data_IF_251493531127
#
_entry.id   IF_251493531127
#
_cell.length_a   1.000
_cell.length_b   1.000
_cell.length_c   1.000
_cell.angle_alpha   90.00
_cell.angle_beta   90.00
_cell.angle_gamma   90.00
#
_symmetry.space_group_name_H-M   'P 1'
#
loop_
_entity.id
_entity.type
_entity.pdbx_description
1 polymer ?
#
# COMPACT_ATOMS: atom_id res chain seq x y z
N UNK A 1 9.08 -41.35 -66.25
CA UNK A 1 9.36 -40.22 -65.78
C UNK A 1 8.76 -39.00 -65.75
N UNK A 2 8.16 -39.31 -64.25
CA UNK A 2 7.24 -38.30 -63.94
C UNK A 2 7.57 -37.50 -62.67
N UNK A 3 8.16 -36.22 -62.88
CA UNK A 3 8.96 -35.35 -62.44
C UNK A 3 7.81 -34.24 -61.27
N UNK A 4 7.67 -34.60 -59.96
CA UNK A 4 6.99 -34.09 -59.44
C UNK A 4 7.54 -32.89 -58.48
N UNK A 5 7.29 -31.45 -58.85
CA UNK A 5 7.37 -30.59 -58.41
C UNK A 5 6.32 -30.10 -57.17
N UNK A 6 6.95 -30.11 -55.89
CA UNK A 6 6.74 -29.85 -54.40
C UNK A 6 6.64 -28.37 -54.46
N UNK A 7 5.97 -27.63 -54.50
CA UNK A 7 5.68 -26.16 -53.88
C UNK A 7 5.32 -26.21 -52.67
N UNK A 8 6.17 -25.34 -51.98
CA UNK A 8 6.00 -25.26 -50.34
C UNK A 8 5.51 -24.05 -50.17
N UNK A 9 4.37 -24.19 -49.78
CA UNK A 9 3.63 -22.67 -49.29
C UNK A 9 4.22 -22.21 -47.66
N UNK A 10 5.62 -21.12 -47.97
CA UNK A 10 5.61 -20.52 -46.28
C UNK A 10 4.40 -19.72 -46.01
N UNK A 11 3.39 -20.12 -45.35
CA UNK A 11 2.76 -19.72 -44.55
C UNK A 11 3.84 -18.45 -43.25
N UNK A 12 3.40 -17.48 -44.10
CA UNK A 12 3.83 -16.32 -42.72
C UNK A 12 3.34 -16.17 -41.67
N UNK A 13 3.39 -16.61 -40.51
CA UNK A 13 3.09 -15.97 -39.48
C UNK A 13 3.33 -14.68 -39.11
N UNK A 14 2.33 -13.90 -38.71
CA UNK A 14 2.56 -12.26 -37.69
C UNK A 14 3.23 -12.53 -36.90
N UNK A 15 4.37 -11.89 -36.79
CA UNK A 15 5.22 -11.54 -36.16
C UNK A 15 4.57 -10.39 -35.40
N UNK A 16 3.82 -11.24 -33.63
CA UNK A 16 3.26 -10.31 -32.73
C UNK A 16 4.25 -9.50 -32.42
N UNK A 17 4.54 -7.81 -32.71
CA UNK A 17 5.54 -7.34 -32.08
C UNK A 17 4.44 -6.78 -31.24
N UNK A 18 5.79 -8.11 -29.81
CA UNK A 18 5.36 -7.20 -28.51
C UNK A 18 5.77 -5.72 -28.52
N UNK A 19 4.88 -4.73 -27.95
CA UNK A 19 5.30 -3.30 -27.92
C UNK A 19 6.22 -3.51 -26.28
N UNK A 20 7.83 -3.23 -26.54
CA UNK A 20 8.47 -2.67 -25.29
C UNK A 20 7.55 -1.88 -24.36
N UNK A 21 7.60 -2.64 -23.15
CA UNK A 21 7.28 -1.76 -22.10
C UNK A 21 7.90 0.19 -22.24
N UNK A 22 7.19 1.13 -22.17
CA UNK A 22 7.84 2.37 -22.23
C UNK A 22 8.24 3.15 -20.75
N UNK A 23 9.48 1.95 -20.55
CA UNK A 23 10.33 2.23 -19.25
C UNK A 23 11.58 2.85 -19.98
N UNK A 24 12.52 3.59 -19.49
CA UNK A 24 13.74 4.41 -19.71
C UNK A 24 14.65 3.77 -18.73
N UNK A 25 15.59 2.57 -19.07
CA UNK A 25 16.93 1.71 -18.79
C UNK A 25 17.42 3.53 -18.67
N UNK A 26 17.19 3.41 -16.64
CA UNK A 26 18.25 4.10 -16.17
C UNK A 26 19.75 4.05 -15.54
N UNK A 27 20.68 3.22 -16.77
CA UNK A 27 22.21 3.09 -16.25
C UNK A 27 23.19 4.00 -16.01
N UNK A 28 23.22 4.31 -14.20
CA UNK A 28 23.91 4.63 -14.03
C UNK A 28 25.51 4.75 -14.36
N UNK A 29 26.58 5.12 -14.39
CA UNK A 29 27.66 4.87 -14.47
C UNK A 29 28.04 4.62 -12.55
N UNK A 30 28.45 3.24 -12.48
CA UNK A 30 28.66 2.51 -11.37
C UNK A 30 27.19 2.81 -9.92
N UNK A 31 27.82 1.60 -8.86
CA UNK A 31 26.86 1.59 -7.65
C UNK A 31 26.36 3.17 -7.53
N UNK A 32 25.95 4.48 -8.37
CA UNK A 32 25.86 5.68 -7.61
C UNK A 32 24.55 5.77 -7.71
N UNK A 33 23.80 5.94 -6.80
CA UNK A 33 22.55 6.27 -6.45
C UNK A 33 21.84 7.51 -7.68
N UNK A 34 20.95 7.46 -8.15
CA UNK A 34 20.47 8.63 -9.02
C UNK A 34 19.82 9.65 -8.21
N UNK A 35 20.09 11.05 -8.58
CA UNK A 35 19.62 12.06 -8.27
C UNK A 35 18.69 12.78 -8.70
N UNK A 36 17.63 13.70 -8.04
CA UNK A 36 16.47 14.07 -8.58
C UNK A 36 15.82 15.10 -8.15
N UNK A 37 16.02 16.35 -8.91
CA UNK A 37 16.21 17.46 -8.41
C UNK A 37 14.36 17.91 -8.25
N UNK A 38 13.83 18.41 -7.59
CA UNK A 38 12.36 18.89 -7.50
C UNK A 38 12.30 20.43 -7.19
N UNK A 39 11.84 21.18 -8.33
CA UNK A 39 12.04 22.58 -7.97
C UNK A 39 10.43 22.80 -7.50
N UNK A 40 10.48 24.05 -6.85
CA UNK A 40 9.75 24.59 -6.17
C UNK A 40 8.28 24.90 -7.71
N UNK A 41 7.02 25.03 -7.13
CA UNK A 41 6.09 24.71 -8.57
C UNK A 41 6.63 26.45 -8.75
N UNK A 42 6.30 26.61 -9.93
CA UNK A 42 6.18 28.38 -10.37
C UNK A 42 4.46 28.73 -10.62
N UNK A 43 4.28 29.99 -10.73
CA UNK A 43 3.37 30.37 -11.46
C UNK A 43 3.58 31.06 -13.24
N UNK A 44 2.94 31.08 -13.95
CA UNK A 44 3.33 31.74 -15.20
C UNK A 44 4.21 32.90 -15.18
N UNK A 45 4.15 33.95 -14.43
CA UNK A 45 4.90 35.16 -14.13
C UNK A 45 6.12 34.75 -13.38
N UNK A 46 6.70 33.32 -13.11
CA UNK A 46 7.93 32.82 -13.03
C UNK A 46 7.88 33.23 -10.83
N UNK A 47 6.86 34.00 -10.64
CA UNK A 47 6.81 33.24 -9.27
C UNK A 47 6.29 32.67 -8.71
N UNK A 48 6.77 31.86 -7.50
CA UNK A 48 6.11 31.25 -6.92
C UNK A 48 5.38 31.10 -5.49
N UNK A 49 4.11 30.81 -5.66
CA UNK A 49 3.25 30.88 -4.58
C UNK A 49 3.75 30.22 -3.37
N UNK A 50 3.77 31.09 -2.04
CA UNK A 50 4.49 30.50 -1.09
C UNK A 50 4.28 29.33 -0.53
N UNK A 51 3.29 28.85 -0.31
CA UNK A 51 2.85 28.01 0.52
C UNK A 51 2.44 26.56 -0.32
N UNK A 52 1.70 26.77 -1.57
CA UNK A 52 1.18 25.76 -1.91
C UNK A 52 2.21 25.22 -3.02
N UNK A 53 3.16 26.16 -3.20
CA UNK A 53 4.59 25.75 -3.92
C UNK A 53 5.41 24.65 -2.95
N UNK A 54 5.57 25.09 -2.65
CA UNK A 54 6.35 24.03 -1.12
C UNK A 54 5.68 23.19 -0.66
N UNK A 55 4.56 22.77 -0.41
CA UNK A 55 3.73 22.03 -0.20
C UNK A 55 3.98 20.81 -1.61
N UNK A 56 3.65 20.74 -2.54
CA UNK A 56 3.76 20.07 -3.82
C UNK A 56 5.14 19.70 -3.97
N UNK A 57 6.37 20.10 -3.66
CA UNK A 57 7.88 20.01 -3.86
C UNK A 57 8.28 19.07 -2.66
N UNK A 58 7.54 19.56 -1.60
CA UNK A 58 7.99 18.36 -0.35
C UNK A 58 6.99 17.02 -0.55
N UNK A 59 5.72 17.29 -1.44
CA UNK A 59 5.39 15.50 -1.64
C UNK A 59 5.95 15.01 -2.36
N UNK A 60 6.54 15.32 -3.52
CA UNK A 60 6.77 14.94 -4.33
C UNK A 60 8.46 13.99 -3.99
N UNK A 61 8.92 14.98 -3.44
CA UNK A 61 10.13 14.55 -2.74
C UNK A 61 10.41 13.47 -1.96
N UNK A 62 9.03 13.61 -0.86
CA UNK A 62 9.11 12.96 -0.07
C UNK A 62 8.66 11.03 -0.35
N UNK A 63 7.31 11.12 -1.36
CA UNK A 63 7.67 10.25 -1.82
C UNK A 63 8.03 9.20 -3.06
N UNK A 64 8.87 10.03 -3.72
CA UNK A 64 9.77 9.45 -4.24
C UNK A 64 11.32 9.28 -3.53
N UNK A 65 11.78 9.58 -2.54
CA UNK A 65 12.33 9.78 -1.00
C UNK A 65 12.12 8.37 -0.72
N UNK A 66 10.95 7.63 -0.15
CA UNK A 66 10.63 6.80 0.46
C UNK A 66 10.27 5.78 -0.42
N UNK A 67 10.55 5.80 -1.63
CA UNK A 67 10.40 4.58 -2.93
C UNK A 67 11.47 3.84 -2.80
N UNK A 68 12.82 5.09 -2.44
CA UNK A 68 14.01 4.61 -2.39
C UNK A 68 14.58 4.24 -3.97
N UNK A 69 13.89 4.44 -4.92
CA UNK A 69 14.20 3.91 -6.54
C UNK A 69 15.75 5.14 -6.90
N UNK A 70 15.21 6.84 -6.37
CA UNK A 70 16.12 7.60 -6.91
C UNK A 70 16.09 9.06 -5.45
N UNK A 71 17.25 9.75 -5.40
CA UNK A 71 17.45 10.35 -4.11
C UNK A 71 16.97 11.50 -4.40
N UNK A 72 15.88 12.06 -4.32
CA UNK A 72 15.14 13.35 -4.27
C UNK A 72 15.64 14.46 -3.75
N UNK A 73 16.03 16.16 -4.13
CA UNK A 73 16.05 17.35 -3.33
C UNK A 73 15.14 18.02 -3.89
N UNK A 74 14.58 18.40 -2.58
CA UNK A 74 13.36 19.66 -2.91
C UNK A 74 13.57 21.02 -2.49
N UNK A 75 13.76 20.56 -1.47
CA UNK A 75 12.94 22.03 0.15
C UNK A 75 14.10 23.30 -0.30
N UNK A 76 15.08 22.87 -0.42
CA UNK A 76 16.56 23.80 -0.27
C UNK A 76 17.07 24.49 -1.80
N UNK A 77 16.28 23.74 -3.02
CA UNK A 77 17.05 24.06 -4.40
C UNK A 77 16.64 25.50 -4.83
N UNK A 78 17.49 26.44 -5.25
CA UNK A 78 16.93 27.44 -5.65
C UNK A 78 17.12 27.50 -7.23
N UNK A 79 16.06 27.46 -7.96
CA UNK A 79 16.58 27.32 -9.43
C UNK A 79 17.48 28.01 -9.79
N UNK A 80 17.99 28.10 -11.02
CA UNK A 80 19.72 28.57 -11.61
C UNK A 80 18.71 29.98 -11.79
N UNK A 81 19.52 30.66 -12.10
CA UNK A 81 18.92 32.44 -12.75
C UNK A 81 18.56 31.82 -13.97
N UNK A 82 17.18 32.55 -14.77
CA UNK A 82 17.22 32.71 -15.96
C UNK A 82 16.02 31.19 -16.66
N UNK A 83 15.67 30.56 -15.69
CA UNK A 83 14.68 29.50 -15.97
C UNK A 83 13.53 29.58 -15.43
N UNK A 84 12.67 30.49 -16.31
CA UNK A 84 11.27 31.43 -16.06
C UNK A 84 9.96 30.47 -16.88
N UNK A 85 10.68 29.56 -18.07
CA UNK A 85 9.50 28.74 -18.60
C UNK A 85 9.64 26.98 -17.82
N UNK A 86 8.77 26.90 -18.35
CA UNK A 86 8.25 25.19 -17.73
C UNK A 86 8.84 24.48 -19.33
N UNK A 87 8.82 24.90 -19.78
CA UNK A 87 9.76 24.27 -21.69
C UNK A 87 11.37 24.51 -21.81
N UNK A 88 11.36 25.63 -21.36
CA UNK A 88 13.12 26.41 -21.65
C UNK A 88 14.03 25.54 -20.14
N UNK A 89 14.17 24.76 -20.37
CA UNK A 89 15.12 23.93 -19.15
C UNK A 89 16.49 24.31 -19.43
N UNK A 90 17.55 24.71 -18.62
CA UNK A 90 18.86 25.01 -19.18
C UNK A 90 19.13 24.04 -18.06
N UNK A 91 20.05 22.91 -18.82
CA UNK A 91 20.61 22.11 -18.17
C UNK A 91 21.88 22.34 -17.18
N UNK A 92 22.81 22.76 -17.83
CA UNK A 92 24.46 23.21 -17.38
C UNK A 92 24.17 22.76 -16.00
N UNK A 93 23.72 24.04 -15.08
CA UNK A 93 23.81 24.07 -13.57
C UNK A 93 23.07 22.89 -12.94
N UNK A 94 22.10 22.13 -13.35
CA UNK A 94 21.67 21.14 -13.18
C UNK A 94 23.07 19.45 -12.82
N UNK A 95 23.24 19.49 -14.16
CA UNK A 95 24.17 18.60 -14.21
C UNK A 95 25.80 19.30 -13.68
N UNK A 96 26.10 20.09 -13.39
CA UNK A 96 27.10 20.64 -12.59
C UNK A 96 26.72 20.50 -11.15
N UNK A 97 25.87 20.38 -10.68
CA UNK A 97 25.59 20.27 -9.32
C UNK A 97 25.06 19.13 -9.06
N UNK A 98 25.14 17.83 -10.09
CA UNK A 98 25.28 16.02 -10.01
C UNK A 98 23.52 15.59 -10.36
N UNK A 99 22.92 16.30 -10.48
CA UNK A 99 21.61 16.04 -10.92
C UNK A 99 21.68 15.21 -12.29
N UNK A 100 20.56 13.66 -11.96
CA UNK A 100 20.43 13.19 -13.09
C UNK A 100 19.43 13.36 -14.03
N UNK A 101 18.62 13.82 -13.45
CA UNK A 101 16.90 14.34 -13.03
C UNK A 101 16.33 15.90 -12.74
N UNK A 102 15.08 16.06 -13.17
CA UNK A 102 14.48 17.45 -12.65
C UNK A 102 13.12 17.16 -12.99
N UNK A 103 12.39 17.00 -11.78
CA UNK A 103 10.67 18.17 -12.11
C UNK A 103 10.79 19.46 -12.05
N UNK A 104 10.02 20.00 -12.86
CA UNK A 104 9.45 21.44 -12.99
C UNK A 104 8.12 21.27 -13.20
N UNK A 105 7.54 22.56 -12.01
CA UNK A 105 6.33 22.68 -12.74
C UNK A 105 5.59 24.11 -12.25
N UNK A 106 4.35 24.02 -13.22
CA UNK A 106 3.70 25.28 -13.75
C UNK A 106 2.23 25.38 -12.21
N UNK A 107 2.02 26.35 -11.80
CA UNK A 107 0.26 26.36 -11.54
C UNK A 107 0.02 27.59 -12.22
N UNK A 108 -1.14 27.50 -12.47
CA UNK A 108 -1.98 28.80 -13.16
C UNK A 108 -3.66 28.50 -12.68
N UNK A 109 -4.33 29.55 -12.74
CA UNK A 109 -5.60 29.54 -12.71
C UNK A 109 -6.29 30.09 -13.74
N UNK A 110 -7.09 28.98 -14.17
CA UNK A 110 -8.50 29.19 -15.22
C UNK A 110 -9.56 29.78 -14.28
N UNK A 111 -10.47 30.43 -14.21
CA UNK A 111 -11.28 31.09 -13.05
C UNK A 111 -11.02 30.58 -12.07
N UNK A 112 -11.86 29.49 -11.18
CA UNK A 112 -12.00 29.37 -9.96
C UNK A 112 -11.18 27.69 -10.16
N UNK A 113 -10.86 27.26 -11.50
CA UNK A 113 -9.88 26.18 -10.82
C UNK A 113 -8.68 26.40 -11.00
N UNK A 114 -8.13 25.27 -10.57
CA UNK A 114 -6.60 25.51 -10.25
C UNK A 114 -5.82 24.47 -11.56
N UNK A 115 -5.23 24.59 -12.53
CA UNK A 115 -4.46 23.90 -13.40
C UNK A 115 -2.69 24.49 -12.75
N UNK A 116 -2.27 22.39 -12.64
CA UNK A 116 -0.75 22.22 -12.56
C UNK A 116 -0.60 21.14 -13.71
N UNK A 117 0.44 21.49 -14.16
CA UNK A 117 1.61 21.25 -14.83
C UNK A 117 2.96 20.43 -14.42
N UNK A 118 3.20 19.07 -14.22
CA UNK A 118 4.26 18.69 -14.08
C UNK A 118 5.00 18.34 -15.12
N UNK A 119 6.50 18.32 -15.39
CA UNK A 119 7.34 17.76 -16.16
C UNK A 119 8.45 16.81 -15.40
N UNK A 120 8.74 15.63 -15.94
CA UNK A 120 10.55 15.14 -15.27
C UNK A 120 11.08 15.33 -16.65
N UNK A 121 11.92 16.07 -16.38
CA UNK A 121 13.38 15.86 -17.88
C UNK A 121 14.72 15.10 -16.99
N UNK A 122 14.88 14.09 -18.28
CA UNK A 122 16.24 13.59 -17.79
C UNK A 122 17.11 14.65 -18.16
N UNK A 123 18.43 15.32 -17.43
CA UNK A 123 19.24 16.45 -17.42
C UNK A 123 20.70 15.90 -18.21
N UNK A 124 20.74 14.80 -17.93
CA UNK A 124 22.03 14.13 -18.62
C UNK A 124 21.87 13.82 -20.31
N UNK A 125 20.54 13.16 -20.98
CA UNK A 125 20.34 13.12 -22.15
C UNK A 125 19.67 14.58 -22.54
N UNK A 126 19.51 15.67 -21.90
CA UNK A 126 18.33 16.89 -21.95
C UNK A 126 17.36 16.38 -23.23
N UNK A 127 16.31 15.85 -22.24
CA UNK A 127 15.22 15.18 -23.13
C UNK A 127 14.28 15.26 -21.97
N UNK A 128 13.24 15.39 -22.18
CA UNK A 128 11.54 15.09 -21.41
C UNK A 128 11.08 14.29 -21.25
N UNK A 129 11.03 13.12 -20.17
CA UNK A 129 10.91 11.76 -19.89
C UNK A 129 9.15 12.06 -19.94
N UNK A 130 8.52 12.78 -19.16
CA UNK A 130 7.05 12.12 -18.86
C UNK A 130 6.48 14.32 -18.76
N UNK A 131 4.95 14.53 -19.10
CA UNK A 131 4.77 15.53 -18.35
C UNK A 131 2.92 15.00 -18.54
N UNK A 132 2.86 15.57 -16.88
CA UNK A 132 0.82 15.40 -16.68
C UNK A 132 0.50 17.04 -16.61
N UNK A 133 -0.61 17.26 -16.99
CA UNK A 133 -1.19 18.40 -16.84
C UNK A 133 -2.87 17.96 -15.76
N UNK A 134 -2.89 18.15 -14.23
CA UNK A 134 -3.97 18.51 -13.48
C UNK A 134 -5.07 19.37 -13.81
N UNK A 135 -5.98 19.17 -13.61
CA UNK A 135 -7.68 20.52 -13.46
C UNK A 135 -7.99 20.02 -12.05
N UNK A 136 -8.83 20.99 -11.21
CA UNK A 136 -9.29 21.02 -9.89
C UNK A 136 -9.15 21.99 -9.37
N UNK A 137 -9.45 21.60 -8.39
CA UNK A 137 -9.51 23.11 -7.25
C UNK A 137 -7.94 23.21 -6.38
N UNK A 138 -7.87 23.62 -5.26
CA UNK A 138 -6.87 24.10 -4.55
C UNK A 138 -6.36 23.20 -3.58
N UNK A 139 -7.45 22.42 -2.97
CA UNK A 139 -7.21 21.55 -2.14
C UNK A 139 -6.77 20.01 -2.87
N UNK A 140 -6.69 19.90 -4.14
CA UNK A 140 -6.55 19.06 -4.51
C UNK A 140 -4.76 18.37 -4.97
N UNK A 141 -4.59 19.85 -5.20
CA UNK A 141 -2.42 19.92 -5.29
C UNK A 141 -2.00 18.67 -4.59
N UNK A 142 -2.05 18.62 -3.14
CA UNK A 142 -1.81 17.18 -2.62
C UNK A 142 -1.58 15.92 -3.32
N UNK A 143 -3.13 15.75 -4.13
CA UNK A 143 -3.62 14.47 -4.66
C UNK A 143 -2.63 14.73 -6.00
N UNK A 144 -2.46 16.01 -6.77
CA UNK A 144 -1.81 15.89 -7.61
C UNK A 144 -0.99 15.29 -7.59
N UNK A 145 0.31 15.80 -6.63
CA UNK A 145 1.41 15.95 -6.55
C UNK A 145 2.10 14.66 -6.35
N UNK A 146 0.97 13.97 -5.70
CA UNK A 146 1.30 12.40 -5.18
C UNK A 146 0.98 11.38 -6.74
N UNK A 147 -0.19 11.69 -7.23
CA UNK A 147 -0.21 10.96 -8.30
C UNK A 147 0.90 11.31 -9.78
N UNK A 148 1.42 12.65 -9.99
CA UNK A 148 2.74 12.79 -10.39
C UNK A 148 4.12 11.98 -9.57
N UNK A 149 4.06 11.57 -8.36
CA UNK A 149 5.11 10.94 -8.03
C UNK A 149 4.81 9.74 -8.44
N UNK A 150 3.77 9.25 -8.22
CA UNK A 150 3.23 7.60 -9.12
C UNK A 150 3.54 7.52 -10.58
N UNK A 151 3.44 8.47 -11.54
CA UNK A 151 3.89 8.66 -12.33
C UNK A 151 5.40 8.83 -12.79
N UNK A 152 6.33 9.59 -12.19
CA UNK A 152 7.70 9.10 -12.20
C UNK A 152 8.13 7.79 -12.10
N UNK A 153 7.50 7.29 -10.39
CA UNK A 153 7.87 5.97 -10.63
C UNK A 153 7.81 4.62 -11.73
N UNK A 154 6.41 5.07 -12.41
CA UNK A 154 5.85 4.14 -13.60
C UNK A 154 7.02 4.16 -14.85
N UNK A 155 7.49 5.50 -15.06
CA UNK A 155 8.40 5.87 -16.09
C UNK A 155 9.97 5.26 -15.68
N UNK A 156 10.40 5.19 -14.26
CA UNK A 156 11.64 4.99 -13.87
C UNK A 156 11.62 3.50 -13.72
N UNK A 157 10.54 2.21 -13.32
CA UNK A 157 10.27 1.30 -12.74
C UNK A 157 9.49 0.43 -13.84
N UNK A 158 8.49 0.96 -14.63
CA UNK A 158 7.50 0.50 -14.86
C UNK A 158 6.21 -0.05 -14.91
N UNK A 159 6.29 0.50 -13.32
CA UNK A 159 5.36 -0.07 -12.72
C UNK A 159 4.35 1.16 -12.05
N UNK A 160 3.53 1.25 -11.44
CA UNK A 160 2.74 2.24 -10.17
C UNK A 160 2.68 2.26 -9.40
N UNK A 161 3.23 3.45 -9.08
CA UNK A 161 3.03 3.89 -7.38
C UNK A 161 1.88 3.56 -6.63
N UNK A 162 2.02 4.00 -5.26
CA UNK A 162 0.81 3.96 -4.51
C UNK A 162 0.87 5.02 -3.60
N UNK A 163 1.37 6.20 -4.19
CA UNK A 163 1.35 7.69 -3.70
C UNK A 163 -0.27 8.40 -3.31
N UNK A 164 -1.35 7.66 -4.04
CA UNK A 164 -2.52 8.01 -4.30
C UNK A 164 -3.57 6.92 -3.47
N UNK A 165 -2.65 6.20 -2.63
CA UNK A 165 -3.53 5.72 -1.92
C UNK A 165 -3.98 5.80 -0.12
N UNK A 166 -4.48 5.00 0.48
CA UNK A 166 -5.35 5.13 1.98
C UNK A 166 -4.60 4.21 2.60
N UNK A 167 -4.08 4.71 3.93
CA UNK A 167 -4.30 3.62 4.81
C UNK A 167 -5.44 3.54 6.02
N UNK A 168 -6.17 2.55 6.20
CA UNK A 168 -6.84 2.54 7.04
C UNK A 168 -6.67 1.88 8.66
N UNK A 169 -6.76 2.70 9.82
CA UNK A 169 -6.20 2.60 11.11
C UNK A 169 -7.77 2.48 12.13
N UNK A 170 -7.24 1.61 13.52
CA UNK A 170 -8.05 2.29 14.25
C UNK A 170 -7.03 3.10 15.07
N UNK A 171 -7.82 3.99 16.11
CA UNK A 171 -7.50 5.16 16.97
C UNK A 171 -8.43 5.05 18.20
N UNK A 172 -7.81 5.41 18.90
CA UNK A 172 -8.69 5.42 20.45
C UNK A 172 -8.19 6.61 21.17
N UNK A 173 -8.11 7.79 20.58
CA UNK A 173 -7.95 9.06 20.86
C UNK A 173 -8.95 9.96 21.23
N UNK A 174 -10.45 9.46 21.12
CA UNK A 174 -11.78 9.97 21.06
C UNK A 174 -11.99 9.23 22.55
N UNK A 175 -11.54 8.31 23.24
CA UNK A 175 -11.86 7.33 24.63
C UNK A 175 -11.98 5.78 23.80
N UNK A 176 -13.19 5.74 22.76
CA UNK A 176 -13.53 5.01 22.29
C UNK A 176 -12.68 4.03 20.72
N UNK A 177 -12.38 3.21 20.59
CA UNK A 177 -11.80 2.78 19.04
C UNK A 177 -12.81 2.73 18.16
N UNK A 178 -12.14 3.26 17.61
CA UNK A 178 -12.80 4.07 16.01
C UNK A 178 -12.45 3.90 15.45
N UNK A 179 -12.58 3.86 13.73
CA UNK A 179 -11.77 3.45 12.45
C UNK A 179 -12.03 5.00 11.71
N UNK A 180 -10.38 4.99 11.44
CA UNK A 180 -9.99 6.52 10.27
C UNK A 180 -9.66 5.95 9.26
N UNK A 181 -9.81 6.96 8.57
CA UNK A 181 -8.86 6.93 6.88
C UNK A 181 -8.19 7.72 7.00
N UNK A 182 -6.84 7.35 6.24
CA UNK A 182 -6.08 8.94 6.29
C UNK A 182 -5.07 9.15 4.80
N UNK A 183 -4.48 9.58 3.80
CA UNK A 183 -3.97 9.42 2.68
C UNK A 183 -2.88 8.60 3.03
N UNK A 184 -1.94 7.91 2.48
CA UNK A 184 -0.91 6.84 2.82
C UNK A 184 0.30 7.73 3.61
N UNK A 185 0.51 9.03 3.69
CA UNK A 185 1.55 9.50 4.13
C UNK A 185 0.75 10.45 5.81
N UNK A 186 0.06 10.17 5.82
CA UNK A 186 -0.98 10.19 7.30
C UNK A 186 -1.45 11.67 6.93
N UNK A 187 -1.90 12.31 6.02
CA UNK A 187 -2.66 13.21 5.99
C UNK A 187 -3.63 13.12 5.66
N UNK A 188 -5.05 14.08 5.74
CA UNK A 188 -6.62 14.23 6.11
C UNK A 188 -7.09 13.08 6.98
N UNK A 189 -6.44 12.99 7.96
CA UNK A 189 -7.17 11.58 8.94
C UNK A 189 -8.76 11.73 9.19
N UNK A 190 -9.45 10.96 8.37
CA UNK A 190 -11.21 11.20 8.76
C UNK A 190 -11.80 9.93 9.19
N UNK A 191 -12.20 9.85 10.37
CA UNK A 191 -13.62 8.81 11.08
C UNK A 191 -14.45 7.97 9.81
N UNK A 192 -13.97 7.28 10.06
CA UNK A 192 -15.13 6.64 9.27
C UNK A 192 -16.34 5.71 10.26
N UNK A 193 -15.63 5.58 11.82
CA UNK A 193 -17.08 5.21 12.33
C UNK A 193 -17.11 5.98 13.38
N UNK A 194 -18.26 6.55 14.21
CA UNK A 194 -18.48 7.23 15.10
C UNK A 194 -19.84 7.10 16.30
N UNK A 195 -19.32 5.81 16.68
CA UNK A 195 -20.72 4.87 17.04
C UNK A 195 -20.57 4.84 18.46
N UNK A 196 -19.42 5.31 19.35
CA UNK A 196 -19.36 4.97 20.43
C UNK A 196 -19.05 3.92 21.10
N UNK A 197 -18.28 2.91 20.21
CA UNK A 197 -18.09 1.14 20.81
C UNK A 197 -16.94 1.30 20.06
N UNK A 198 -16.36 -0.36 20.34
CA UNK A 198 -15.32 -0.74 20.12
C UNK A 198 -15.46 -1.03 18.64
N UNK A 199 -14.59 -0.43 17.49
CA UNK A 199 -14.37 -1.37 16.27
C UNK A 199 -12.98 -1.78 15.83
N UNK A 200 -12.88 -2.84 15.35
CA UNK A 200 -11.41 -3.19 15.09
C UNK A 200 -11.51 -3.77 13.65
N UNK A 201 -10.07 -4.24 13.65
CA UNK A 201 -9.77 -5.24 11.99
C UNK A 201 -10.74 -5.19 10.89
N UNK A 202 -10.13 -3.61 10.60
CA UNK A 202 -10.63 -2.91 9.25
C UNK A 202 -9.97 -3.97 8.24
N UNK A 203 -10.93 -3.95 7.22
CA UNK A 203 -10.10 -4.52 5.89
C UNK A 203 -10.87 -4.17 4.54
N UNK A 204 -9.80 -3.45 3.21
CA UNK A 204 -10.62 -3.08 2.08
C UNK A 204 -10.78 -4.07 1.21
N UNK A 205 -11.70 -3.29 0.92
CA UNK A 205 -12.51 -4.62 -0.53
C UNK A 205 -11.11 -4.22 -2.04
N UNK A 206 -11.31 -5.26 -2.35
CA UNK A 206 -9.78 -5.33 -3.15
C UNK A 206 -9.89 -4.01 -4.49
N UNK A 207 -11.79 -3.38 -4.56
CA UNK A 207 -10.95 -2.17 -5.60
C UNK A 207 -11.04 -1.08 -4.73
N UNK A 208 -10.78 -0.60 -3.37
CA UNK A 208 -10.42 0.20 -2.52
C UNK A 208 -11.62 0.76 -1.87
N UNK A 209 -13.02 0.54 -2.62
CA UNK A 209 -13.93 1.13 -2.08
C UNK A 209 -14.80 0.96 -0.90
N UNK A 210 -14.37 -0.02 -0.45
CA UNK A 210 -15.80 -0.74 0.79
C UNK A 210 -14.71 -1.08 1.93
N UNK A 211 -15.01 -0.60 2.72
CA UNK A 211 -14.35 -1.45 4.00
C UNK A 211 -14.82 -2.81 5.06
N UNK A 212 -14.56 -3.57 5.45
CA UNK A 212 -15.40 -4.46 6.55
C UNK A 212 -14.53 -4.23 7.56
N UNK A 213 -15.24 -4.58 8.42
CA UNK A 213 -14.56 -4.32 9.84
C UNK A 213 -15.41 -4.79 11.00
N UNK A 214 -14.82 -5.28 12.02
CA UNK A 214 -15.59 -5.54 13.56
C UNK A 214 -16.36 -4.56 14.33
N UNK A 215 -17.42 -4.36 14.66
CA UNK A 215 -17.91 -3.56 15.95
C UNK A 215 -18.61 -3.95 16.98
N UNK A 216 -18.66 -3.83 18.18
CA UNK A 216 -19.27 -4.37 19.43
C UNK A 216 -20.62 -3.15 19.63
N UNK A 217 -21.05 -2.58 18.71
CA UNK A 217 -21.96 -1.38 18.72
C UNK A 217 -23.57 -2.03 18.82
N UNK A 218 -23.15 -3.83 19.03
CA UNK A 218 -25.24 -4.40 19.52
C UNK A 218 -24.37 -5.18 20.46
N UNK A 219 -23.24 -5.10 21.25
CA UNK A 219 -22.82 -6.04 22.32
C UNK A 219 -22.10 -6.67 21.91
N UNK A 220 -22.10 -7.52 20.87
CA UNK A 220 -22.01 -9.05 19.76
C UNK A 220 -21.04 -8.05 19.09
N UNK A 221 -18.92 -8.93 19.20
CA UNK A 221 -18.57 -8.50 17.57
C UNK A 221 -19.40 -9.35 16.93
N UNK A 222 -19.91 -8.43 16.25
CA UNK A 222 -20.25 -8.63 14.82
C UNK A 222 -19.84 -7.99 13.50
N UNK A 223 -19.58 -8.48 12.08
CA UNK A 223 -18.84 -8.20 11.19
C UNK A 223 -20.03 -6.83 10.55
N UNK A 224 -18.78 -5.69 9.91
CA UNK A 224 -19.80 -5.27 9.06
C UNK A 224 -19.08 -4.77 7.76
N UNK A 225 -19.92 -4.23 6.82
CA UNK A 225 -19.36 -3.63 5.50
C UNK A 225 -19.84 -1.82 5.75
N UNK A 226 -19.24 -1.13 4.75
CA UNK A 226 -19.47 0.13 4.52
C UNK A 226 -18.73 0.60 3.22
N UNK A 227 -19.14 1.28 2.41
CA UNK A 227 -18.78 2.26 1.33
C UNK A 227 -18.10 3.78 2.12
N UNK A 228 -16.72 3.82 1.44
CA UNK A 228 -15.84 4.66 1.96
C UNK A 228 -17.17 6.03 1.40
N UNK A 229 -17.59 5.91 0.80
CA UNK A 229 -18.44 7.26 0.24
C UNK A 229 -19.95 7.86 0.59
N UNK A 230 -20.19 6.59 1.79
CA UNK A 230 -21.49 6.63 2.09
C UNK A 230 -21.15 6.13 4.27
N UNK A 231 -22.10 6.58 4.85
CA UNK A 231 -21.82 6.68 6.15
C UNK A 231 -22.78 5.25 6.62
N UNK A 232 -23.60 4.56 4.96
CA UNK A 232 -24.21 3.34 5.28
C UNK A 232 -23.32 2.10 6.02
N UNK A 233 -23.45 1.41 7.34
CA UNK A 233 -23.25 0.33 7.38
C UNK A 233 -24.19 -1.10 7.38
N UNK A 234 -23.45 -1.86 6.79
CA UNK A 234 -24.25 -3.35 6.35
C UNK A 234 -23.64 -4.17 7.16
N UNK A 235 -24.86 -5.12 8.15
CA UNK A 235 -24.18 -6.28 8.82
C UNK A 235 -24.24 -7.35 8.21
N UNK A 236 -22.83 -7.90 8.15
CA UNK A 236 -22.54 -9.27 6.86
C UNK A 236 -22.58 -10.60 8.17
N UNK A 237 -22.51 -10.29 9.28
CA UNK A 237 -22.71 -11.28 10.26
C UNK A 237 -22.69 -11.24 11.27
N UNK A 238 -23.84 -11.65 12.50
CA UNK A 238 -24.05 -11.35 13.76
C UNK A 238 -24.13 -13.08 14.24
N UNK A 239 -23.37 -14.16 13.55
CA UNK A 239 -23.45 -15.46 14.97
C UNK A 239 -23.43 -14.90 16.24
N UNK A 240 -24.21 -15.41 16.76
CA UNK A 240 -23.53 -15.82 18.30
C UNK A 240 -22.40 -16.23 18.85
N UNK A 241 -21.67 -14.93 19.51
CA UNK A 241 -19.91 -15.37 19.88
C UNK A 241 -19.43 -14.38 18.71
N UNK A 242 -18.01 -14.70 18.40
CA UNK A 242 -17.39 -14.35 17.44
C UNK A 242 -17.56 -14.00 15.88
N UNK A 243 -17.56 -12.60 15.51
CA UNK A 243 -17.44 -12.78 14.00
C UNK A 243 -16.64 -11.71 14.09
N UNK A 244 -15.26 -12.00 13.97
CA UNK A 244 -13.82 -11.18 13.89
C UNK A 244 -12.97 -11.51 12.45
N UNK A 245 -12.26 -10.50 12.35
CA UNK A 245 -10.98 -10.83 11.57
C UNK A 245 -11.40 -11.15 9.99
N UNK A 246 -12.78 -10.02 9.19
CA UNK A 246 -12.89 -10.42 8.30
C UNK A 246 -11.75 -10.29 7.66
N UNK A 247 -11.50 -10.68 6.31
CA UNK A 247 -10.40 -10.51 4.90
C UNK A 247 -11.47 -10.79 3.54
N UNK A 248 -10.74 -9.88 2.67
CA UNK A 248 -11.42 -9.49 1.32
C UNK A 248 -10.53 -11.06 0.65
N UNK A 249 -11.84 -11.58 -0.14
CA UNK A 249 -10.85 -12.64 -1.26
C UNK A 249 -10.46 -11.68 -2.47
N UNK A 250 -9.18 -11.85 -2.97
CA UNK A 250 -8.90 -10.99 -4.33
C UNK A 250 -9.73 -10.95 -5.33
N UNK A 251 -10.57 -11.25 -5.21
CA UNK A 251 -12.03 -11.15 -7.04
C UNK A 251 -12.84 -10.32 -6.10
N UNK A 252 -12.54 -10.27 -4.86
CA UNK A 252 -14.04 -9.41 -4.06
C UNK A 252 -15.21 -10.48 -3.72
N UNK A 253 -15.46 -11.49 -4.10
CA UNK A 253 -16.39 -12.82 -4.32
C UNK A 253 -16.48 -13.18 -2.43
N UNK A 254 -16.24 -13.08 -2.22
CA UNK A 254 -16.11 -13.84 -0.61
C UNK A 254 -15.38 -12.80 0.59
N UNK A 255 -15.52 -12.96 1.90
CA UNK A 255 -15.01 -12.64 3.15
C UNK A 255 -14.80 -14.14 3.58
N UNK A 256 -13.21 -14.42 3.99
CA UNK A 256 -12.83 -15.14 5.45
C UNK A 256 -12.99 -14.02 6.37
N UNK A 257 -13.52 -15.14 7.25
CA UNK A 257 -13.58 -14.38 8.60
C UNK A 257 -13.54 -15.42 10.14
N UNK A 258 -13.30 -15.21 11.59
CA UNK A 258 -13.55 -15.90 12.34
C UNK A 258 -14.65 -15.91 12.96
N UNK A 259 -15.17 -17.59 12.98
CA UNK A 259 -16.93 -17.37 13.85
C UNK A 259 -16.31 -18.48 14.78
N UNK A 260 -16.93 -18.34 16.03
CA UNK A 260 -17.42 -19.19 16.88
C UNK A 260 -18.54 -19.93 17.29
N UNK A 261 -19.48 -19.54 16.11
CA UNK A 261 -21.21 -20.11 16.74
C UNK A 261 -21.21 -21.38 16.68
N UNK A 262 -20.38 -22.52 16.39
CA UNK A 262 -20.34 -23.97 16.49
C UNK A 262 -19.54 -24.39 17.26
N UNK A 263 -18.70 -23.70 18.36
CA UNK A 263 -18.09 -24.09 19.13
C UNK A 263 -16.88 -22.89 19.80
N UNK A 264 -15.45 -24.05 19.54
CA UNK A 264 -14.36 -22.76 19.47
C UNK A 264 -14.54 -21.93 18.32
N UNK A 265 -13.33 -20.64 17.92
CA UNK A 265 -13.08 -19.89 16.94
C UNK A 265 -12.52 -20.12 15.75
N UNK A 266 -13.30 -20.86 14.68
CA UNK A 266 -12.69 -21.38 13.53
C UNK A 266 -13.08 -20.59 11.90
N UNK A 267 -12.00 -20.70 11.44
CA UNK A 267 -12.59 -20.10 10.04
C UNK A 267 -13.53 -20.42 9.01
N UNK A 268 -13.85 -19.10 8.31
CA UNK A 268 -15.18 -19.57 7.47
C UNK A 268 -14.72 -18.43 6.60
N UNK A 269 -16.10 -18.75 5.97
CA UNK A 269 -16.27 -17.76 4.32
C UNK A 269 -17.36 -17.19 3.92
N UNK A 270 -17.55 -16.32 3.90
CA UNK A 270 -19.24 -15.61 3.68
C UNK A 270 -19.02 -15.12 1.83
N UNK A 271 -20.57 -14.95 1.25
CA UNK A 271 -20.27 -14.47 0.22
C UNK A 271 -19.91 -12.32 0.63
N UNK A 272 -19.72 -11.53 -0.34
CA UNK A 272 -19.79 -10.41 0.06
C UNK A 272 -20.93 -9.52 0.79
N UNK A 273 -22.28 -10.22 0.29
CA UNK A 273 -23.46 -10.40 1.02
C UNK A 273 -23.72 -10.43 2.17
N UNK A 274 -22.87 -11.46 3.15
CA UNK A 274 -23.16 -12.28 4.24
C UNK A 274 -23.74 -13.48 4.00
N UNK A 275 -24.15 -13.78 2.48
CA UNK A 275 -24.90 -15.21 2.57
C UNK A 275 -23.70 -16.24 2.63
N UNK A 276 -24.18 -17.59 2.68
CA UNK A 276 -23.76 -18.90 2.54
C UNK A 276 -22.50 -18.92 3.47
N UNK A 277 -22.59 -18.77 5.23
CA UNK A 277 -21.50 -19.15 5.51
C UNK A 277 -21.60 -20.37 5.40
N UNK A 278 -19.39 -20.83 4.95
CA UNK A 278 -19.14 -22.16 5.04
C UNK A 278 -17.74 -22.46 5.56
N UNK A 279 -18.31 -23.30 6.75
CA UNK A 279 -16.92 -23.24 7.60
C UNK A 279 -15.73 -24.32 6.71
N UNK A 280 -14.51 -23.80 6.77
CA UNK A 280 -13.55 -24.38 6.81
C UNK A 280 -11.92 -25.07 7.26
N UNK A 281 -12.30 -24.90 8.11
CA UNK A 281 -11.12 -25.38 9.74
C UNK A 281 -12.90 -26.13 10.58
N UNK A 282 -12.02 -27.39 11.31
CA UNK A 282 -12.75 -28.00 12.00
C UNK A 282 -11.56 -28.47 13.15
N UNK A 283 -11.30 -27.95 14.02
CA UNK A 283 -10.14 -28.12 15.15
C UNK A 283 -10.76 -27.78 16.56
N UNK A 284 -10.45 -28.31 17.86
CA UNK A 284 -10.27 -27.89 19.42
C UNK A 284 -9.64 -26.26 19.18
N UNK A 285 -8.22 -26.37 18.16
CA UNK A 285 -7.72 -24.74 18.76
C UNK A 285 -8.84 -23.54 17.85
N UNK A 286 -7.96 -22.39 18.43
CA UNK A 286 -8.51 -21.05 18.21
C UNK A 286 -7.83 -21.08 16.72
N UNK A 287 -8.68 -21.01 15.74
CA UNK A 287 -8.16 -20.38 14.03
C UNK A 287 -8.61 -18.98 13.86
N UNK A 288 -7.69 -17.91 13.89
CA UNK A 288 -8.21 -16.46 13.83
C UNK A 288 -7.22 -16.11 12.84
N UNK A 289 -7.39 -14.94 11.87
CA UNK A 289 -6.96 -13.95 11.33
C UNK A 289 -6.73 -14.36 9.72
N UNK A 290 -7.34 -14.83 9.09
CA UNK A 290 -7.41 -14.82 7.98
C UNK A 290 -6.67 -14.48 7.00
N UNK A 291 -5.91 -14.82 5.97
CA UNK A 291 -5.51 -13.80 5.15
C UNK A 291 -5.48 -14.66 3.86
N UNK A 292 -6.01 -14.02 2.68
CA UNK A 292 -5.97 -14.80 0.98
C UNK A 292 -4.83 -14.42 0.70
N UNK A 293 -3.94 -15.41 -0.13
CA UNK A 293 -3.01 -15.71 -1.34
C UNK A 293 -3.78 -14.38 -2.47
N UNK A 294 -3.17 -13.69 -3.31
CA UNK A 294 -3.42 -12.81 -4.50
C UNK A 294 -3.86 -13.35 -5.34
N UNK A 295 -3.85 -15.13 -5.42
CA UNK A 295 -4.17 -15.89 -7.15
C UNK A 295 -5.51 -16.60 -6.53
N UNK A 296 -6.61 -16.26 -5.02
CA UNK A 296 -7.41 -16.97 -4.89
C UNK A 296 -7.53 -18.16 -3.90
N UNK A 297 -6.59 -19.05 -4.13
CA UNK A 297 -5.88 -20.63 -4.08
C UNK A 297 -6.00 -20.89 -2.49
N UNK A 298 -5.48 -19.81 -1.41
CA UNK A 298 -4.72 -20.47 -0.61
C UNK A 298 -5.37 -19.50 0.64
N UNK A 299 -5.39 -19.77 1.88
CA UNK A 299 -5.60 -18.81 2.80
C UNK A 299 -4.58 -19.02 4.20
N UNK A 300 -3.49 -17.95 4.30
CA UNK A 300 -2.96 -18.25 5.67
C UNK A 300 -4.19 -17.53 6.73
N UNK A 301 -3.30 -18.25 8.23
CA UNK A 301 -4.69 -18.01 9.00
C UNK A 301 -3.60 -18.29 10.35
N UNK A 302 -4.18 -17.77 11.49
CA UNK A 302 -3.53 -18.63 12.75
C UNK A 302 -4.19 -19.31 13.63
N UNK A 303 -3.55 -20.48 14.48
CA UNK A 303 -3.67 -21.57 14.42
C UNK A 303 -2.55 -21.60 16.35
N UNK A 304 -3.47 -22.15 17.10
CA UNK A 304 -2.80 -22.41 18.70
C UNK A 304 -3.13 -24.10 18.86
N UNK A 305 -3.30 -25.10 17.41
CA UNK A 305 -3.31 -26.30 17.60
C UNK A 305 -2.14 -27.25 17.49
N UNK A 306 -0.44 -26.13 18.43
CA UNK A 306 -0.01 -27.05 18.65
C UNK A 306 0.75 -26.36 19.84
N UNK A 307 0.00 -25.53 20.47
CA UNK A 307 -0.53 -25.34 22.23
C UNK A 307 0.08 -23.80 22.27
N UNK A 308 0.79 -22.96 21.20
CA UNK A 308 0.95 -21.49 20.97
C UNK A 308 0.41 -21.49 19.41
N UNK A 309 -0.27 -20.05 19.75
CA UNK A 309 -0.07 -19.17 17.94
C UNK A 309 1.04 -19.26 16.92
N UNK A 310 0.66 -19.93 16.22
CA UNK A 310 1.56 -19.91 14.45
C UNK A 310 0.65 -19.73 13.47
N UNK A 311 1.39 -19.27 12.32
CA UNK A 311 0.95 -19.70 11.20
C UNK A 311 0.59 -20.82 10.19
N UNK A 312 -0.54 -21.12 9.57
CA UNK A 312 -0.36 -22.16 9.14
C UNK A 312 -1.23 -21.49 8.10
N UNK A 313 -1.43 -22.47 6.90
CA UNK A 313 -1.75 -22.29 5.33
C UNK A 313 -2.70 -23.35 5.05
N UNK A 314 -3.69 -23.18 4.63
CA UNK A 314 -4.92 -24.22 3.65
C UNK A 314 -5.43 -23.94 2.53
N UNK A 315 -5.82 -24.46 1.52
CA UNK A 315 -6.49 -24.40 0.52
C UNK A 315 -7.79 -23.41 0.94
N UNK A 316 -8.22 -22.46 -0.35
CA UNK A 316 -9.04 -22.05 0.15
C UNK A 316 -10.60 -22.35 -0.16
N UNK A 317 -10.67 -23.88 -0.14
CA UNK A 317 -11.67 -24.49 -0.48
C UNK A 317 -11.88 -25.04 0.67
N UNK A 318 -11.02 -24.96 1.55
CA UNK A 318 -10.81 -25.84 3.49
C UNK A 318 -9.54 -26.97 2.89
N UNK A 319 -9.13 -27.72 3.82
CA UNK A 319 -8.05 -28.67 3.65
C UNK A 319 -6.69 -28.23 3.22
N UNK A 320 -5.84 -29.70 3.21
CA UNK A 320 -4.28 -29.22 3.24
C UNK A 320 -3.47 -28.06 4.10
N UNK A 321 -4.50 -28.44 5.32
CA UNK A 321 -3.78 -27.25 6.24
C UNK A 321 -2.27 -27.83 6.70
N UNK A 322 -1.23 -26.95 6.42
CA UNK A 322 -0.05 -27.19 6.84
C UNK A 322 0.53 -26.21 7.44
N UNK A 323 1.20 -26.18 8.85
CA UNK A 323 2.43 -25.03 9.68
C UNK A 323 3.41 -24.02 8.21
N UNK A 324 3.32 -23.01 8.66
CA UNK A 324 4.23 -22.55 8.08
C UNK A 324 4.98 -21.77 8.70
N UNK A 325 5.46 -21.45 10.28
CA UNK A 325 6.08 -21.01 10.86
C UNK A 325 6.74 -21.63 11.66
N UNK A 326 7.89 -22.79 12.14
CA UNK A 326 8.62 -23.64 12.65
C UNK A 326 9.39 -22.71 13.90
N UNK A 327 9.75 -21.58 13.89
CA UNK A 327 10.40 -20.18 14.85
C UNK A 327 9.35 -19.60 15.80
N UNK A 328 10.01 -18.99 17.03
CA UNK A 328 9.10 -18.31 17.72
C UNK A 328 8.09 -19.28 18.64
N UNK A 329 7.72 -18.58 19.43
CA UNK A 329 6.73 -19.13 20.79
C UNK A 329 4.98 -18.03 20.03
N UNK A 330 5.08 -17.25 19.22
CA UNK A 330 3.87 -16.40 19.23
C UNK A 330 3.96 -15.43 17.76
N UNK A 331 3.08 -15.96 16.73
CA UNK A 331 3.16 -15.49 15.48
C UNK A 331 1.93 -15.57 15.21
N UNK A 332 1.63 -14.22 14.98
CA UNK A 332 0.33 -13.46 14.76
C UNK A 332 -0.03 -12.87 13.68
N UNK A 333 -1.00 -12.32 13.49
CA UNK A 333 -1.69 -11.37 12.52
C UNK A 333 -0.58 -11.61 11.01
N UNK A 334 -1.02 -12.49 9.49
CA UNK A 334 -0.52 -13.19 8.95
C UNK A 334 -1.32 -11.66 7.73
N UNK A 335 -0.66 -11.39 6.58
CA UNK A 335 -0.84 -10.53 6.03
C UNK A 335 0.23 -11.02 4.52
N UNK A 336 -1.09 -11.67 3.49
CA UNK A 336 -0.02 -12.47 2.34
C UNK A 336 0.59 -11.15 1.79
N UNK A 337 1.48 -11.07 0.87
CA UNK A 337 2.27 -9.81 -0.06
C UNK A 337 1.38 -10.10 -1.18
N UNK A 338 0.71 -8.83 -1.82
CA UNK A 338 0.40 -9.23 -3.34
C UNK A 338 0.81 -9.48 -4.44
N UNK A 339 2.26 -10.08 -4.55
CA UNK A 339 3.16 -10.84 -4.95
C UNK A 339 2.97 -12.46 -4.84
N UNK A 340 2.51 -12.62 -4.04
CA UNK A 340 2.37 -13.73 -3.77
C UNK A 340 3.57 -14.65 -3.19
N UNK A 341 4.90 -13.81 -3.07
CA UNK A 341 5.82 -14.90 -2.36
C UNK A 341 6.12 -14.93 -0.85
N UNK A 342 5.77 -13.97 -0.37
CA UNK A 342 5.77 -13.52 0.84
C UNK A 342 4.48 -13.60 2.03
N UNK A 343 4.71 -14.02 3.19
CA UNK A 343 3.74 -13.33 4.17
C UNK A 343 4.14 -12.56 5.44
N UNK A 344 3.89 -11.65 5.65
CA UNK A 344 4.16 -10.33 7.06
C UNK A 344 3.66 -11.23 7.64
N UNK A 345 3.99 -10.54 8.79
CA UNK A 345 3.29 -11.32 10.14
C UNK A 345 4.05 -10.30 11.60
N UNK A 346 3.45 -10.56 12.93
CA UNK A 346 4.05 -10.18 13.86
C UNK A 346 4.46 -11.48 14.87
N UNK A 347 6.01 -11.31 15.18
CA UNK A 347 6.53 -11.78 16.10
C UNK A 347 6.35 -12.02 17.81
N UNK A 348 6.54 -12.44 18.89
CA UNK A 348 6.78 -11.97 19.74
C UNK A 348 8.39 -12.47 20.04
N UNK A 349 9.54 -11.21 19.97
CA UNK A 349 10.75 -11.28 20.36
C UNK A 349 11.08 -10.30 21.86
N UNK A 350 11.52 -11.41 22.69
CA UNK A 350 12.05 -10.56 24.26
C UNK A 350 10.85 -10.14 25.06
N UNK A 351 9.50 -10.56 24.66
CA UNK A 351 8.45 -9.60 24.92
C UNK A 351 7.59 -8.79 24.58
N UNK A 352 8.25 -8.00 23.28
CA UNK A 352 7.68 -7.05 22.16
C UNK A 352 7.64 -8.04 21.06
N UNK A 353 6.58 -7.10 20.46
CA UNK A 353 6.44 -8.10 18.68
C UNK A 353 7.13 -7.37 18.17
N UNK A 354 7.74 -8.23 16.67
CA UNK A 354 8.40 -7.38 15.86
C UNK A 354 7.50 -7.87 14.52
N UNK A 355 7.80 -7.31 13.79
CA UNK A 355 7.64 -7.26 11.86
C UNK A 355 8.41 -8.72 11.15
N UNK A 356 8.00 -9.34 11.09
CA UNK A 356 8.71 -10.90 10.39
C UNK A 356 8.30 -10.78 8.78
N UNK A 357 9.05 -11.01 7.61
CA UNK A 357 8.48 -12.30 6.96
C UNK A 357 8.59 -13.12 6.44
N UNK A 358 7.78 -13.77 5.76
CA UNK A 358 8.37 -15.63 5.73
C UNK A 358 8.15 -15.77 4.50
N UNK A 359 8.93 -16.97 3.61
CA UNK A 359 8.57 -17.08 2.28
C UNK A 359 7.04 -18.36 2.54
N UNK A 360 6.26 -18.20 1.44
CA UNK A 360 5.26 -18.80 1.24
C UNK A 360 5.39 -20.35 1.51
N UNK A 361 6.35 -21.02 1.05
CA UNK A 361 6.73 -22.26 1.86
C UNK A 361 7.63 -22.59 3.00
N UNK A 362 7.78 -21.49 3.67
CA UNK A 362 8.47 -21.52 4.81
C UNK A 362 9.85 -21.18 5.17
N UNK A 363 10.64 -21.44 4.07
CA UNK A 363 12.16 -21.86 4.05
C UNK A 363 12.96 -20.42 4.88
N UNK A 364 12.58 -19.26 4.35
CA UNK A 364 12.67 -18.45 4.73
C UNK A 364 11.95 -17.05 5.32
N UNK A 365 13.08 -17.19 6.16
CA UNK A 365 12.34 -15.98 7.27
C UNK A 365 12.97 -14.76 8.40
N UNK A 366 12.63 -13.79 7.88
CA UNK A 366 13.13 -12.41 8.16
C UNK A 366 12.92 -11.43 9.03
N UNK A 367 13.30 -10.52 10.20
CA UNK A 367 13.25 -10.26 10.98
C UNK A 367 13.13 -8.32 10.36
N UNK A 368 11.89 -7.49 10.21
CA UNK A 368 12.14 -6.37 9.59
C UNK A 368 12.44 -5.30 10.78
N UNK A 369 11.76 -5.45 11.75
CA UNK A 369 11.40 -4.03 12.62
C UNK A 369 12.87 -4.54 14.30
N UNK A 370 13.33 -3.99 15.01
CA UNK A 370 14.12 -4.27 15.82
C UNK A 370 13.67 -3.66 17.23
N UNK A 371 13.30 -2.15 17.03
CA UNK A 371 12.56 -0.97 17.80
C UNK A 371 11.64 -1.16 18.78
N UNK A 372 11.49 -0.88 19.90
CA UNK A 372 10.20 -1.21 20.29
C UNK A 372 8.94 -2.24 19.97
N UNK A 373 7.68 -2.21 19.74
CA UNK A 373 6.56 -3.23 19.91
C UNK A 373 5.76 -2.92 18.57
N UNK A 374 5.71 -3.78 17.48
CA UNK A 374 5.25 -3.46 16.20
C UNK A 374 4.61 -4.93 15.89
N UNK A 375 3.38 -4.23 15.15
CA UNK A 375 2.26 -5.15 15.44
C UNK A 375 1.21 -5.10 13.77
N UNK A 376 0.35 -6.12 13.21
CA UNK A 376 -0.78 -5.95 12.61
C UNK A 376 -0.31 -5.52 11.44
N UNK A 377 1.09 -5.86 10.79
CA UNK A 377 1.71 -5.87 9.48
C UNK A 377 0.73 -5.63 8.48
N UNK A 378 0.61 -4.50 7.34
CA UNK A 378 -0.23 -4.85 6.08
C UNK A 378 0.52 -4.25 4.60
N UNK A 379 0.60 -4.47 3.75
CA UNK A 379 1.03 -4.44 2.61
C UNK A 379 0.80 -3.02 1.54
N UNK A 380 1.41 -2.23 0.93
CA UNK A 380 0.57 -1.75 0.27
C UNK A 380 0.20 -2.17 -1.43
N UNK A 381 -0.67 -2.47 -2.30
CA UNK A 381 -1.12 -2.73 -3.10
C UNK A 381 0.03 -3.03 -4.07
N UNK A 382 1.46 -2.76 -4.48
CA UNK A 382 2.47 -3.07 -5.16
C UNK A 382 3.29 -4.08 -4.76
N UNK A 383 3.02 -4.14 -2.90
CA UNK A 383 4.46 -5.04 -2.55
C UNK A 383 5.71 -4.08 -2.14
N UNK A 384 5.41 -3.38 -2.56
CA UNK A 384 6.82 -2.11 -2.14
C UNK A 384 6.61 -1.87 -0.73
N UNK A 385 5.73 -1.17 0.04
CA UNK A 385 5.81 -0.75 1.12
C UNK A 385 4.47 -1.79 2.52
N UNK A 386 5.20 -1.68 3.75
CA UNK A 386 4.35 -2.32 4.86
C UNK A 386 4.21 -1.59 5.72
N UNK A 387 2.83 -1.14 6.02
CA UNK A 387 2.27 -0.47 7.14
C UNK A 387 2.10 -1.09 8.50
N UNK A 388 2.09 -0.58 9.83
CA UNK A 388 2.23 -1.11 10.79
C UNK A 388 1.55 -0.59 11.98
N UNK A 389 1.27 -1.16 13.17
CA UNK A 389 1.25 -0.43 14.58
C UNK A 389 2.40 -0.14 15.48
N UNK A 390 2.98 0.60 15.66
CA UNK A 390 4.18 0.62 16.59
C UNK A 390 4.17 1.57 17.94
N UNK A 391 4.92 0.80 18.51
CA UNK A 391 5.13 1.61 20.50
C UNK A 391 6.23 1.46 20.59
N UNK A 392 6.80 2.99 20.45
CA UNK A 392 8.61 3.72 20.38
C UNK A 392 8.11 4.91 21.13
N UNK A 393 9.74 4.54 22.04
CA UNK A 393 10.20 5.93 22.70
C UNK A 393 10.24 7.10 21.35
N UNK A 394 10.02 7.20 20.80
CA UNK A 394 9.98 8.37 19.72
C UNK A 394 8.78 8.38 19.20
N UNK A 395 7.69 7.95 19.73
CA UNK A 395 6.60 8.25 19.11
C UNK A 395 5.63 7.03 19.11
N UNK A 396 4.52 6.48 19.55
CA UNK A 396 3.09 5.53 18.86
C UNK A 396 2.54 5.90 17.98
N UNK A 397 2.35 4.88 16.96
CA UNK A 397 1.71 5.41 15.62
C UNK A 397 1.33 4.76 14.53
N UNK A 398 1.16 5.08 13.23
CA UNK A 398 1.42 3.90 12.40
C UNK A 398 2.13 4.00 11.89
N UNK A 399 3.40 3.41 11.47
CA UNK A 399 4.26 3.55 10.79
C UNK A 399 4.58 2.83 9.01
N UNK A 400 5.24 2.91 8.07
CA UNK A 400 5.98 2.72 7.09
C UNK A 400 6.82 2.38 6.70
N UNK A 401 7.31 1.20 6.05
CA UNK A 401 9.28 1.26 5.68
C UNK A 401 8.31 0.36 4.27
N UNK A 402 9.70 0.41 3.35
CA UNK A 402 9.77 -0.44 2.28
C UNK A 402 9.59 -2.01 2.84
N UNK A 403 9.85 -2.73 1.56
CA UNK A 403 9.24 -4.44 2.10
C UNK A 403 10.37 -4.82 2.65
N UNK A 404 11.73 -4.00 2.29
CA UNK A 404 13.26 -5.11 3.23
C UNK A 404 13.05 -4.62 4.61
N UNK A 405 12.35 -3.54 5.03
CA UNK A 405 12.23 -3.54 7.00
C UNK A 405 13.12 -1.52 6.53
N UNK A 406 13.66 -1.48 5.40
CA UNK A 406 14.40 0.28 5.89
C UNK A 406 13.36 1.27 5.40
N UNK A 407 13.63 2.32 5.73
CA UNK A 407 12.93 3.58 5.37
C UNK A 407 11.74 3.69 6.15
N UNK A 408 11.60 3.32 7.83
CA UNK A 408 11.02 2.96 8.73
C UNK A 408 10.74 4.44 9.39
N UNK A 409 9.21 4.96 8.70
CA UNK A 409 8.46 6.22 8.99
C UNK A 409 7.11 6.24 10.08
N UNK A 410 7.05 7.40 11.12
CA UNK A 410 5.93 7.54 11.48
C UNK A 410 4.61 7.89 10.73
N UNK A 411 3.75 7.85 9.93
CA UNK A 411 2.88 8.83 9.45
C UNK A 411 1.78 9.17 10.30
N UNK A 412 1.36 8.76 11.20
CA UNK A 412 0.73 9.42 12.14
C UNK A 412 0.80 10.62 12.47
N UNK A 413 0.13 11.91 12.44
CA UNK A 413 0.16 13.25 12.52
C UNK A 413 0.36 13.25 14.03
N UNK A 414 -0.66 13.27 14.50
CA UNK A 414 -1.16 13.12 15.92
C UNK A 414 -0.97 12.44 16.93
N UNK A 415 -0.27 12.34 18.27
CA UNK A 415 -0.14 11.58 19.49
C UNK A 415 -1.30 11.12 19.45
N UNK A 416 -1.39 9.79 20.10
CA UNK A 416 -1.97 8.65 20.24
C UNK A 416 -2.17 7.01 20.16
N UNK A 417 -3.08 6.21 20.11
CA UNK A 417 -3.13 4.86 20.40
C UNK A 417 -3.54 4.46 18.86
N UNK A 418 -3.06 3.92 18.15
CA UNK A 418 -2.92 3.51 16.99
C UNK A 418 -2.85 1.76 16.60
N UNK A 419 -3.68 1.28 16.19
CA UNK A 419 -3.74 -0.12 15.97
C UNK A 419 -4.06 -0.63 14.66
N UNK A 420 -4.05 -1.81 14.16
CA UNK A 420 -4.64 -2.48 12.93
C UNK A 420 -4.50 -1.82 11.75
N UNK A 421 -3.09 -1.12 11.30
CA UNK A 421 -3.49 0.02 10.10
C UNK A 421 -4.00 -1.23 9.33
N UNK A 422 -4.02 -1.30 7.80
CA UNK A 422 -4.40 -1.72 6.56
C UNK A 422 -4.42 -0.83 5.43
N UNK A 423 -3.68 -1.34 4.37
CA UNK A 423 -3.57 -0.25 2.93
C UNK A 423 -4.63 -0.66 2.19
N UNK A 424 -5.01 0.22 1.36
CA UNK A 424 -6.38 -0.06 0.26
C UNK A 424 -5.58 -0.49 -1.13
N UNK A 425 -6.73 -0.69 -1.78
CA UNK A 425 -6.02 -0.82 -3.21
C UNK A 425 -6.00 0.79 -3.80
N UNK A 426 -5.20 1.20 -5.30
CA UNK A 426 -5.52 2.04 -6.00
C UNK A 426 -7.18 2.66 -6.13
#
# INVERSE_FOLDING_TARGET
MKIWLLVILLVGLPAVLFAQPDYIEVNAPGNRQLKLAVEPVLSPDGSSPPDASRNSSEVITNDINMSGVVMAEGRSLQPPAGNTSLSDVNYAPWLTAGFDMLVRSELSLQGDRLVVEFRLFDVVNRKMITAKRYLGVAKELRRFSHSFADEILRALTGEKGVFTTRIAYVSAQTGNKEIYVMDWDGYNPLPLTKNGSINLNPDFSPDGREIIFTSYKRRNPDLYRRPLSSPVEVLLSNSKGLNITGSWSPDGSKIALALSKDGDAEIYTIDKDGSRPTRLTIDPALDLYPSWSPDGKQIAFVSDRMGKPQLFVMKASGGDVRRLTTTGNYNVNPRWSPKGDKIAYSRMVNGAFQIFTISTDGTSDSQLTTEGSNENPAWSSDGRFICFSSVRSSGNGVYVMRADGSGQKNVSQTKGKYFQPVWSAH
#
